data_IF_025647150542
#
_entry.id   IF_025647150542
#
_cell.length_a   1.000
_cell.length_b   1.000
_cell.length_c   1.000
_cell.angle_alpha   90.00
_cell.angle_beta   90.00
_cell.angle_gamma   90.00
#
_symmetry.space_group_name_H-M   'P 1'
#
loop_
_entity.id
_entity.type
_entity.pdbx_description
1 polymer ?
#
# COMPACT_ATOMS: atom_id res chain seq x y z
N UNK A 1 36.57 -32.61 -13.48
CA UNK A 1 36.08 -33.01 -12.13
C UNK A 1 35.35 -31.81 -11.92
N UNK A 2 35.68 -30.59 -11.95
CA UNK A 2 35.13 -28.82 -11.88
C UNK A 2 34.70 -28.65 -12.04
N UNK A 3 33.56 -29.47 -13.12
CA UNK A 3 32.54 -28.95 -13.91
C UNK A 3 31.09 -29.58 -13.51
N UNK A 4 31.05 -30.58 -12.46
CA UNK A 4 29.42 -31.33 -12.11
C UNK A 4 29.31 -30.63 -10.77
N UNK A 5 30.19 -29.77 -9.79
CA UNK A 5 29.81 -29.42 -8.64
C UNK A 5 29.62 -27.84 -8.96
N UNK A 6 29.73 -27.12 -9.77
CA UNK A 6 29.20 -26.09 -10.18
C UNK A 6 27.89 -25.84 -10.99
N UNK A 7 27.34 -26.93 -11.40
CA UNK A 7 26.30 -27.05 -11.64
C UNK A 7 24.99 -27.52 -10.92
N UNK A 8 25.70 -27.96 -9.44
CA UNK A 8 24.60 -28.56 -8.78
C UNK A 8 24.41 -27.41 -7.64
N UNK A 9 25.26 -26.52 -7.98
CA UNK A 9 24.84 -25.19 -6.56
C UNK A 9 24.48 -24.51 -7.31
N UNK A 10 24.62 -24.19 -8.82
CA UNK A 10 23.14 -23.18 -9.79
C UNK A 10 21.84 -23.87 -9.58
N UNK A 11 21.88 -25.31 -9.72
CA UNK A 11 20.32 -25.93 -9.26
C UNK A 11 19.57 -25.85 -7.65
N UNK A 12 20.28 -25.64 -6.55
CA UNK A 12 19.96 -25.53 -5.43
C UNK A 12 19.61 -24.07 -5.33
N UNK A 13 19.91 -23.02 -6.04
CA UNK A 13 19.90 -21.85 -5.76
C UNK A 13 18.21 -21.28 -6.47
N UNK A 14 17.32 -21.89 -6.99
CA UNK A 14 15.78 -21.91 -7.26
C UNK A 14 15.51 -22.85 -6.25
N UNK A 15 15.19 -22.32 -5.03
CA UNK A 15 13.98 -22.78 -4.16
C UNK A 15 12.85 -21.56 -5.17
N UNK A 16 12.18 -22.51 -5.77
CA UNK A 16 10.68 -22.45 -6.26
C UNK A 16 10.28 -22.20 -4.85
N UNK A 17 9.66 -20.62 -4.81
CA UNK A 17 8.86 -19.94 -3.22
C UNK A 17 7.88 -20.69 -3.64
N UNK A 18 7.24 -21.77 -3.05
CA UNK A 18 6.30 -22.51 -3.18
C UNK A 18 4.90 -21.45 -3.10
N UNK A 19 4.27 -21.07 -4.39
CA UNK A 19 3.24 -20.23 -4.26
C UNK A 19 2.17 -20.75 -3.35
N UNK A 20 2.37 -19.57 -1.79
CA UNK A 20 0.81 -19.75 -1.06
C UNK A 20 -0.53 -19.61 -1.77
N UNK A 21 -1.74 -21.30 -1.80
CA UNK A 21 -2.64 -20.80 -1.95
C UNK A 21 -3.27 -19.84 -1.50
N UNK A 22 -4.10 -18.54 -2.36
CA UNK A 22 -5.25 -17.74 -2.20
C UNK A 22 -6.69 -17.74 -1.96
N UNK A 23 -7.24 -17.61 -1.30
CA UNK A 23 -8.85 -18.17 -1.51
C UNK A 23 -9.29 -16.37 -1.06
N UNK A 24 -10.17 -15.69 -1.60
CA UNK A 24 -10.84 -15.06 -1.39
C UNK A 24 -12.12 -15.37 -0.30
N UNK A 25 -12.42 -14.50 0.92
CA UNK A 25 -13.22 -15.10 1.75
C UNK A 25 -13.95 -14.62 2.50
N UNK A 26 -14.07 -12.91 1.67
CA UNK A 26 -14.95 -11.60 1.82
C UNK A 26 -16.61 -11.92 2.27
N UNK A 27 -16.70 -11.75 3.61
CA UNK A 27 -18.48 -11.76 4.07
C UNK A 27 -19.34 -10.30 3.23
N UNK A 28 -19.91 -10.66 3.20
CA UNK A 28 -21.07 -9.60 2.37
C UNK A 28 -20.37 -8.70 1.60
N UNK A 29 -19.87 -9.72 0.22
CA UNK A 29 -19.71 -8.85 -0.72
C UNK A 29 -20.32 -7.75 -1.84
N UNK A 30 -19.31 -6.71 -1.96
CA UNK A 30 -20.11 -5.39 -2.68
C UNK A 30 -19.43 -5.63 -4.00
N UNK A 31 -20.43 -5.37 -4.98
CA UNK A 31 -19.96 -5.43 -6.58
C UNK A 31 -18.89 -4.60 -6.80
N UNK A 32 -17.56 -5.06 -7.34
CA UNK A 32 -16.52 -3.78 -7.85
C UNK A 32 -16.42 -3.87 -8.90
N UNK A 33 -16.43 -2.51 -9.40
CA UNK A 33 -16.87 -3.08 -10.86
C UNK A 33 -15.37 -1.44 -11.33
N UNK A 34 -14.59 -1.83 -12.49
CA UNK A 34 -13.59 -1.25 -12.92
C UNK A 34 -14.01 -1.12 -14.39
N UNK A 35 -13.23 0.14 -14.81
CA UNK A 35 -12.96 0.48 -16.46
C UNK A 35 -11.91 0.88 -17.05
N UNK A 36 -10.66 0.27 -16.18
CA UNK A 36 -9.78 0.62 -17.20
C UNK A 36 -8.83 -1.43 -16.55
N UNK A 37 -7.82 -1.79 -17.74
CA UNK A 37 -7.04 -2.46 -17.09
C UNK A 37 -5.97 -2.19 -17.20
N UNK A 38 -5.01 -2.05 -16.71
CA UNK A 38 -3.38 -1.76 -17.07
C UNK A 38 -2.55 -2.77 -16.56
N UNK A 39 -1.47 -3.09 -17.03
CA UNK A 39 -0.62 -4.43 -16.79
C UNK A 39 -1.05 -5.67 -15.57
N UNK A 40 -2.23 -5.96 -15.64
CA UNK A 40 -2.98 -6.95 -14.91
C UNK A 40 -3.78 -6.43 -14.20
N UNK A 41 -3.47 -4.98 -13.62
CA UNK A 41 -4.09 -4.62 -12.41
C UNK A 41 -5.44 -4.03 -13.08
N UNK A 42 -6.50 -4.09 -12.22
CA UNK A 42 -7.67 -3.38 -12.71
C UNK A 42 -7.82 -2.30 -12.18
N UNK A 43 -8.27 -1.13 -12.82
CA UNK A 43 -8.86 0.10 -12.11
C UNK A 43 -10.13 0.44 -12.09
N UNK A 44 -10.37 1.44 -11.21
CA UNK A 44 -11.66 2.44 -11.31
C UNK A 44 -11.37 3.85 -11.78
N UNK A 45 -11.22 4.18 -12.40
CA UNK A 45 -10.62 5.00 -12.88
C UNK A 45 -11.82 6.49 -12.81
N UNK A 46 -11.65 7.10 -11.98
CA UNK A 46 -13.28 8.05 -11.81
C UNK A 46 -12.84 9.66 -12.24
N UNK A 47 -11.83 9.50 -12.71
CA UNK A 47 -11.21 10.67 -13.57
C UNK A 47 -11.89 10.92 -15.05
N UNK A 48 -11.06 12.13 -15.85
CA UNK A 48 -11.21 12.43 -17.31
C UNK A 48 -10.11 11.90 -17.86
N UNK A 49 -9.24 11.23 -16.98
CA UNK A 49 -8.02 10.72 -18.06
C UNK A 49 -7.47 9.64 -18.34
N UNK A 50 -7.19 9.44 -19.53
CA UNK A 50 -7.05 8.71 -20.28
C UNK A 50 -5.66 7.72 -19.50
N UNK A 51 -6.09 6.62 -19.14
CA UNK A 51 -4.93 5.39 -17.84
C UNK A 51 -5.31 4.30 -19.25
N UNK A 52 -4.02 3.87 -19.57
CA UNK A 52 -3.79 2.91 -20.65
C UNK A 52 -2.09 2.30 -20.24
N UNK A 53 -1.53 1.78 -20.81
CA UNK A 53 -0.28 1.08 -20.53
C UNK A 53 0.93 1.91 -21.02
N UNK A 54 0.63 2.82 -21.74
CA UNK A 54 1.35 4.17 -21.40
C UNK A 54 2.00 4.66 -20.63
N UNK A 55 1.28 4.31 -19.25
CA UNK A 55 1.83 5.57 -18.18
C UNK A 55 3.04 4.69 -17.74
N UNK A 56 3.19 3.39 -18.31
CA UNK A 56 4.62 2.73 -17.88
C UNK A 56 5.27 2.94 -18.37
N UNK A 57 5.18 3.96 -19.19
CA UNK A 57 6.39 4.79 -19.70
C UNK A 57 7.14 5.88 -19.09
N UNK A 58 6.24 6.22 -18.09
CA UNK A 58 6.39 7.34 -17.08
C UNK A 58 7.69 7.44 -16.55
N UNK A 59 8.76 8.17 -16.41
CA UNK A 59 10.26 7.77 -15.71
C UNK A 59 9.55 7.39 -14.07
N UNK A 60 10.13 6.42 -13.62
CA UNK A 60 10.17 6.52 -11.90
C UNK A 60 11.18 6.04 -11.50
N UNK A 61 12.60 7.27 -11.12
CA UNK A 61 13.46 7.28 -10.52
C UNK A 61 13.61 7.54 -9.03
N UNK A 62 13.12 6.70 -7.94
CA UNK A 62 12.76 6.36 -7.04
C UNK A 62 14.01 5.84 -6.08
N UNK A 63 14.04 6.32 -4.43
CA UNK A 63 15.05 5.72 -3.64
C UNK A 63 14.25 4.82 -3.03
N UNK A 64 13.76 3.73 -3.05
CA UNK A 64 13.42 2.39 -2.65
C UNK A 64 13.90 2.26 -1.14
N UNK A 65 14.35 2.42 -0.44
CA UNK A 65 15.13 1.89 0.48
C UNK A 65 14.38 2.56 1.83
N UNK A 66 14.21 4.01 1.87
CA UNK A 66 13.31 5.05 2.28
C UNK A 66 11.88 4.92 2.70
N UNK A 67 11.21 4.66 3.69
CA UNK A 67 9.68 4.66 3.60
C UNK A 67 9.16 5.71 4.26
N UNK A 68 8.28 6.55 4.52
CA UNK A 68 7.44 7.35 5.25
C UNK A 68 6.02 6.50 5.26
N UNK A 69 5.73 6.32 6.61
CA UNK A 69 4.48 6.22 6.76
C UNK A 69 4.00 6.49 7.65
N UNK A 70 2.16 7.41 7.73
CA UNK A 70 1.69 8.22 8.02
C UNK A 70 0.24 8.19 7.95
N UNK A 71 -0.87 8.79 8.72
CA UNK A 71 -2.12 8.58 8.64
C UNK A 71 -2.99 10.30 8.60
N UNK A 72 -3.43 10.50 7.17
CA UNK A 72 -4.57 11.61 7.63
C UNK A 72 -5.65 11.55 8.64
N UNK A 73 -5.84 10.15 8.84
CA UNK A 73 -7.40 9.58 9.41
C UNK A 73 -6.55 8.93 10.52
N UNK A 74 -5.48 9.17 11.61
CA UNK A 74 -5.24 8.24 12.54
C UNK A 74 -6.13 7.83 13.58
N UNK A 75 -6.85 8.16 13.83
CA UNK A 75 -8.32 7.80 14.48
C UNK A 75 -9.15 6.57 14.01
N UNK A 76 -9.23 6.22 12.58
CA UNK A 76 -9.43 5.36 12.09
C UNK A 76 -9.38 3.90 12.71
N UNK A 77 -10.66 3.19 12.54
CA UNK A 77 -10.45 2.04 13.45
C UNK A 77 -11.76 0.75 12.86
N UNK A 78 -11.49 -0.30 13.13
CA UNK A 78 -12.46 -1.58 12.67
C UNK A 78 -13.00 -1.91 13.78
N UNK A 79 -13.80 -2.77 12.93
CA UNK A 79 -14.96 -3.99 14.08
C UNK A 79 -13.96 -4.28 15.15
N UNK A 80 -14.51 -4.07 16.30
CA UNK A 80 -13.95 -4.68 17.80
C UNK A 80 -14.39 -6.16 18.01
N UNK A 81 -13.27 -6.97 18.65
CA UNK A 81 -13.45 -8.10 18.78
C UNK A 81 -13.16 -8.16 20.54
N UNK A 82 -13.36 -9.26 21.02
CA UNK A 82 -13.30 -9.37 22.42
C UNK A 82 -11.58 -9.79 22.50
N UNK A 83 -10.68 -9.64 21.56
CA UNK A 83 -9.23 -9.75 21.87
C UNK A 83 -8.86 -8.05 21.15
N UNK A 84 -9.46 -7.42 20.71
CA UNK A 84 -9.03 -5.92 20.58
C UNK A 84 -10.62 -4.91 20.53
N UNK A 85 -10.80 -5.15 22.00
CA UNK A 85 -11.68 -4.47 22.31
C UNK A 85 -11.36 -2.83 22.49
N UNK A 86 -12.25 -1.50 21.91
CA UNK A 86 -11.45 -0.33 22.34
C UNK A 86 -12.65 0.37 22.50
N UNK A 87 -12.60 1.71 23.43
CA UNK A 87 -14.13 2.62 23.58
C UNK A 87 -13.84 3.80 22.32
N UNK A 88 -14.57 3.74 22.00
CA UNK A 88 -15.34 4.79 20.85
C UNK A 88 -14.97 6.04 20.36
N UNK A 89 -14.48 6.99 19.98
CA UNK A 89 -14.69 8.07 20.03
C UNK A 89 -15.32 8.76 18.94
N UNK A 90 -16.04 7.77 18.30
CA UNK A 90 -17.04 7.66 16.72
C UNK A 90 -17.24 6.56 16.32
N UNK A 91 -17.64 6.75 15.45
CA UNK A 91 -17.55 5.27 14.22
C UNK A 91 -16.89 4.80 13.68
N UNK A 92 -16.67 3.77 14.65
CA UNK A 92 -15.47 3.02 13.89
C UNK A 92 -14.25 3.73 13.98
N UNK A 93 -14.24 4.30 15.40
CA UNK A 93 -12.87 5.36 15.84
C UNK A 93 -12.14 5.60 17.04
N UNK A 94 -11.45 5.74 17.23
CA UNK A 94 -10.79 5.72 18.63
C UNK A 94 -9.55 6.55 18.73
N UNK A 95 -9.36 6.96 19.72
CA UNK A 95 -7.81 8.01 20.15
C UNK A 95 -6.83 7.12 20.07
N UNK A 96 -6.93 5.45 20.92
CA UNK A 96 -6.26 4.92 21.71
C UNK A 96 -5.52 3.91 20.21
N UNK A 97 -4.40 4.35 19.63
CA UNK A 97 -3.76 4.10 18.49
C UNK A 97 -3.08 2.70 19.15
N UNK A 98 -3.23 1.79 19.99
CA UNK A 98 -3.23 0.29 19.31
C UNK A 98 -4.48 -0.34 19.22
N UNK A 99 -5.58 0.65 18.74
CA UNK A 99 -6.55 0.05 18.23
C UNK A 99 -7.33 0.83 17.10
N UNK A 100 -6.21 1.59 16.26
CA UNK A 100 -6.76 1.95 15.42
C UNK A 100 -5.61 1.80 14.24
N UNK A 101 -5.56 2.46 13.11
CA UNK A 101 -4.67 2.08 12.09
C UNK A 101 -3.25 2.64 12.33
N UNK A 102 -3.07 3.31 13.47
CA UNK A 102 -1.96 3.54 13.67
C UNK A 102 -0.99 2.10 14.19
N UNK A 103 -1.96 1.10 14.20
CA UNK A 103 -1.02 -0.32 15.06
C UNK A 103 -0.99 -0.56 13.88
N UNK A 104 -1.46 -0.75 12.84
CA UNK A 104 -1.01 -1.40 11.66
C UNK A 104 -0.62 -1.09 11.08
N UNK A 105 -0.12 0.01 11.35
CA UNK A 105 1.46 1.18 10.63
C UNK A 105 2.21 0.86 11.32
N UNK A 106 2.56 0.33 12.75
CA UNK A 106 3.74 -0.22 13.53
C UNK A 106 3.68 -1.36 12.66
N UNK A 107 2.88 -2.22 12.74
CA UNK A 107 3.28 -3.61 12.31
C UNK A 107 4.06 -3.45 10.73
N UNK A 108 3.62 -2.81 9.70
CA UNK A 108 4.00 -2.43 8.45
C UNK A 108 5.57 -2.20 8.94
N UNK A 109 6.10 -1.51 9.62
CA UNK A 109 6.77 -0.31 9.53
C UNK A 109 8.28 -1.89 10.47
N UNK A 110 7.74 -2.44 11.35
CA UNK A 110 8.65 -3.46 11.93
C UNK A 110 8.90 -4.47 11.23
N UNK A 111 8.00 -5.00 10.34
CA UNK A 111 8.16 -5.86 8.78
C UNK A 111 9.07 -5.37 8.04
N UNK A 112 9.11 -3.93 7.57
CA UNK A 112 9.69 -3.26 6.77
C UNK A 112 11.44 -3.09 7.37
N UNK A 113 11.07 -2.67 8.63
CA UNK A 113 12.74 -2.30 9.06
C UNK A 113 13.44 -3.89 9.20
N UNK A 114 12.58 -5.01 9.69
CA UNK A 114 12.61 -6.04 9.51
C UNK A 114 13.81 -7.07 7.89
N UNK A 115 12.93 -6.04 6.96
CA UNK A 115 13.79 -6.17 5.94
C UNK A 115 15.06 -5.22 5.14
N UNK A 116 15.40 -4.48 6.24
CA UNK A 116 16.19 -3.54 6.00
C UNK A 116 15.94 -2.15 5.26
N UNK A 117 14.47 -1.72 5.14
CA UNK A 117 14.14 -0.32 4.80
C UNK A 117 14.40 0.46 6.28
N UNK A 118 14.75 1.55 5.81
CA UNK A 118 15.45 2.84 6.65
C UNK A 118 13.18 3.63 7.02
N UNK A 119 12.40 3.23 7.68
CA UNK A 119 11.61 3.61 7.77
C UNK A 119 10.89 4.89 8.76
N UNK A 120 10.30 5.82 8.75
CA UNK A 120 9.66 6.92 9.52
C UNK A 120 8.32 6.58 9.56
N UNK A 121 7.62 6.50 10.56
CA UNK A 121 6.62 5.90 10.61
C UNK A 121 5.61 6.91 12.15
N UNK A 122 5.09 7.67 11.10
CA UNK A 122 4.52 9.25 12.62
C UNK A 122 2.91 8.61 12.51
N UNK A 123 2.34 8.89 13.75
CA UNK A 123 1.21 8.63 14.35
C UNK A 123 0.24 9.71 14.73
N UNK A 124 1.12 10.99 14.80
CA UNK A 124 0.85 12.23 15.10
C UNK A 124 -1.08 12.80 14.71
N UNK A 125 -1.90 12.82 15.84
CA UNK A 125 -3.43 13.17 15.27
C UNK A 125 -3.29 13.99 14.49
N UNK A 126 -4.31 13.50 13.22
CA UNK A 126 -4.75 14.69 12.26
C UNK A 126 -6.01 15.46 12.18
N UNK A 127 -6.62 14.34 12.33
CA UNK A 127 -8.16 13.99 12.48
C UNK A 127 -9.09 14.05 13.96
N UNK A 128 -7.83 14.61 15.39
CA UNK A 128 -8.48 15.04 16.18
C UNK A 128 -7.74 15.69 16.57
N UNK A 129 -8.62 16.96 17.92
CA UNK A 129 -9.82 16.83 17.98
C UNK A 129 -10.88 17.30 16.69
N UNK A 130 -10.19 18.11 16.03
CA UNK A 130 -11.13 18.22 14.50
C UNK A 130 -11.03 17.74 13.35
N UNK A 131 -12.02 16.91 12.43
CA UNK A 131 -11.40 15.90 11.30
C UNK A 131 -11.43 17.10 9.98
N UNK A 132 -12.04 18.17 10.12
CA UNK A 132 -12.26 19.03 9.25
C UNK A 132 -10.63 19.43 9.05
N UNK A 133 -9.48 19.88 7.65
CA UNK A 133 -8.62 20.11 7.80
C UNK A 133 -7.28 19.00 8.20
N UNK A 134 -8.29 17.51 8.33
CA UNK A 134 -6.71 17.04 8.60
C UNK A 134 -5.77 16.55 7.34
N UNK A 135 -6.33 16.60 5.91
CA UNK A 135 -5.13 16.55 4.95
C UNK A 135 -4.33 17.95 5.04
N UNK A 136 -4.61 19.31 5.49
CA UNK A 136 -3.41 20.00 5.81
C UNK A 136 -2.60 20.38 6.74
N UNK A 137 -3.44 19.25 8.05
CA UNK A 137 -2.16 18.92 8.90
C UNK A 137 -1.21 17.72 9.02
N UNK A 138 -1.42 17.09 8.03
CA UNK A 138 -0.99 15.82 8.04
C UNK A 138 0.22 16.21 6.80
N UNK A 139 -0.37 17.18 5.74
CA UNK A 139 0.74 17.62 4.62
C UNK A 139 1.80 18.23 5.74
N UNK A 140 1.70 19.39 6.66
CA UNK A 140 2.38 20.30 7.04
C UNK A 140 3.48 19.06 8.22
N UNK A 141 3.24 17.70 8.66
CA UNK A 141 3.81 16.90 9.29
C UNK A 141 4.37 16.42 8.25
N UNK A 142 4.09 16.09 7.11
CA UNK A 142 5.02 14.84 6.35
C UNK A 142 6.25 15.89 5.73
N UNK A 143 5.65 17.15 5.51
CA UNK A 143 6.77 18.23 5.09
C UNK A 143 7.58 18.67 5.71
N UNK A 144 7.56 18.32 7.60
CA UNK A 144 8.48 18.61 8.16
C UNK A 144 9.81 17.47 7.99
N UNK A 145 8.84 16.09 7.72
CA UNK A 145 9.80 14.89 8.21
C UNK A 145 10.56 14.90 6.97
N UNK A 146 10.22 14.94 5.79
CA UNK A 146 10.73 15.28 4.53
C UNK A 146 12.16 16.40 4.33
N UNK A 147 12.35 17.42 5.44
CA UNK A 147 13.61 18.01 5.99
C UNK A 147 14.69 16.81 5.75
N UNK A 148 14.27 16.25 6.83
CA UNK A 148 15.17 15.54 7.43
C UNK A 148 15.40 13.91 6.94
N UNK A 149 14.08 13.53 6.17
CA UNK A 149 14.47 12.16 5.64
C UNK A 149 13.90 12.07 4.32
N UNK A 150 14.52 12.60 3.19
CA UNK A 150 14.29 12.63 1.78
C UNK A 150 13.74 11.27 1.43
N UNK A 151 12.42 11.40 0.74
CA UNK A 151 11.64 10.31 0.78
C UNK A 151 10.87 9.77 -0.62
N UNK A 152 10.82 9.37 -1.48
CA UNK A 152 9.96 9.12 -2.76
C UNK A 152 8.73 8.21 -2.04
N UNK A 153 8.97 7.31 -1.86
CA UNK A 153 8.15 6.32 -1.40
C UNK A 153 7.06 6.85 0.24
N UNK A 154 5.94 7.59 0.10
CA UNK A 154 5.14 8.07 1.07
C UNK A 154 3.38 7.63 1.00
N UNK A 155 3.71 6.79 2.15
CA UNK A 155 2.15 5.93 2.45
C UNK A 155 1.17 6.59 3.59
N UNK A 156 0.11 7.12 2.85
CA UNK A 156 -0.64 7.37 4.19
C UNK A 156 -1.88 6.27 4.08
N UNK A 157 -1.24 5.72 5.36
CA UNK A 157 -2.23 4.32 5.80
C UNK A 157 -3.66 4.59 6.43
N UNK A 158 -4.65 4.01 5.26
CA UNK A 158 -6.13 4.15 5.72
C UNK A 158 -6.63 3.02 6.27
N UNK A 159 -7.94 3.29 6.21
CA UNK A 159 -8.98 1.99 6.12
C UNK A 159 -10.11 2.37 5.47
N UNK A 160 -10.77 1.92 4.44
CA UNK A 160 -11.91 2.21 3.74
C UNK A 160 -13.02 2.27 4.18
N UNK A 161 -13.48 2.87 4.06
CA UNK A 161 -14.77 3.69 4.91
C UNK A 161 -16.30 3.95 3.72
N UNK A 162 -16.82 2.52 3.40
CA UNK A 162 -18.12 2.23 2.77
C UNK A 162 -19.37 2.37 3.21
N UNK A 163 -19.38 3.70 3.77
CA UNK A 163 -20.44 4.43 4.03
C UNK A 163 -21.43 3.02 5.25
N UNK A 164 -22.37 2.84 4.63
CA UNK A 164 -23.62 2.27 4.80
C UNK A 164 -23.37 0.38 4.86
N UNK A 165 -22.02 0.42 4.38
CA UNK A 165 -22.22 -1.68 4.64
C UNK A 165 -20.69 -1.43 5.17
N UNK A 166 -20.68 -1.15 6.43
CA UNK A 166 -20.01 -1.45 7.88
C UNK A 166 -19.88 -2.92 8.00
N UNK A 167 -20.91 -3.75 7.57
CA UNK A 167 -20.40 -5.25 7.69
C UNK A 167 -19.33 -6.05 6.22
N UNK A 168 -19.06 -5.24 5.30
CA UNK A 168 -18.24 -5.66 4.47
C UNK A 168 -17.26 -6.08 4.66
N UNK A 169 -16.50 -7.00 5.05
CA UNK A 169 -14.80 -7.12 5.61
C UNK A 169 -13.99 -7.93 4.28
N UNK A 170 -14.06 -7.24 3.32
CA UNK A 170 -12.83 -7.50 2.23
C UNK A 170 -11.69 -8.35 3.06
N UNK A 171 -11.84 -9.50 2.44
CA UNK A 171 -10.83 -10.73 3.27
C UNK A 171 -10.45 -11.56 1.95
N UNK A 172 -9.20 -11.67 2.33
CA UNK A 172 -8.44 -13.04 1.83
C UNK A 172 -7.77 -14.05 2.55
N UNK A 173 -8.18 -15.23 2.28
CA UNK A 173 -6.83 -16.50 3.15
C UNK A 173 -5.51 -16.57 2.19
N UNK A 174 -4.70 -16.75 2.99
CA UNK A 174 -3.36 -16.97 2.64
C UNK A 174 -2.61 -17.62 3.18
N UNK A 175 -2.34 -19.19 2.75
CA UNK A 175 -1.75 -20.60 3.79
C UNK A 175 -3.01 -20.43 4.73
N UNK A 176 -2.67 -20.02 6.32
CA UNK A 176 -3.26 -20.26 7.28
C UNK A 176 -3.69 -18.91 7.88
N UNK A 177 -3.31 -17.82 7.49
CA UNK A 177 -3.76 -16.64 7.72
C UNK A 177 -5.23 -15.75 6.90
N UNK A 178 -6.10 -15.44 7.58
CA UNK A 178 -6.93 -14.27 6.86
C UNK A 178 -6.45 -13.13 7.01
N UNK A 179 -6.07 -12.51 5.98
CA UNK A 179 -5.83 -11.14 5.83
C UNK A 179 -7.11 -10.29 5.55
N UNK A 180 -7.30 -8.92 5.95
CA UNK A 180 -7.50 -7.75 4.82
C UNK A 180 -7.17 -7.23 3.37
N UNK A 181 -8.45 -7.42 2.63
CA UNK A 181 -8.08 -7.07 1.50
C UNK A 181 -7.38 -5.43 1.53
N UNK A 182 -6.18 -5.08 0.82
CA UNK A 182 -5.72 -3.77 0.30
C UNK A 182 -6.71 -3.55 -0.89
N UNK A 183 -5.85 -1.75 -1.11
CA UNK A 183 -6.80 -0.88 -2.04
C UNK A 183 -5.65 0.15 -2.26
N UNK A 184 -5.40 0.15 -3.23
CA UNK A 184 -4.54 1.65 -3.63
C UNK A 184 -5.59 2.92 -4.03
N UNK A 185 -5.60 3.68 -3.82
CA UNK A 185 -6.60 4.99 -4.19
C UNK A 185 -5.02 5.81 -4.56
N UNK A 186 -5.15 6.24 -5.96
CA UNK A 186 -4.66 7.59 -6.52
C UNK A 186 -5.07 8.51 -7.05
N UNK A 187 -4.58 9.65 -6.46
CA UNK A 187 -5.33 10.66 -6.67
C UNK A 187 -4.36 11.64 -7.37
N UNK A 188 -4.92 12.39 -8.51
CA UNK A 188 -4.62 13.46 -9.77
C UNK A 188 -4.63 14.64 -9.28
N UNK A 189 -4.03 15.91 -10.26
CA UNK A 189 -4.97 17.26 -10.56
C UNK A 189 -6.05 17.24 -10.95
N UNK A 190 -6.61 16.87 -11.50
CA UNK A 190 -8.20 16.35 -12.19
C UNK A 190 -9.31 17.61 -11.64
N UNK A 191 -9.03 17.80 -10.01
CA UNK A 191 -9.30 18.72 -8.58
C UNK A 191 -9.16 19.99 -9.12
N UNK A 192 -8.13 20.25 -9.80
CA UNK A 192 -7.03 21.87 -10.18
C UNK A 192 -6.42 22.04 -9.02
N UNK A 193 -5.68 21.20 -8.52
CA UNK A 193 -4.39 21.45 -7.27
C UNK A 193 -3.37 21.14 -8.26
N UNK A 194 -2.31 21.47 -7.78
CA UNK A 194 -1.34 21.21 -9.00
C UNK A 194 -0.07 19.48 -8.13
N UNK A 195 -0.12 18.82 -9.14
CA UNK A 195 0.39 17.33 -9.07
C UNK A 195 0.79 16.78 -9.49
N UNK A 196 2.20 17.44 -9.56
CA UNK A 196 3.22 16.97 -10.91
C UNK A 196 3.71 15.04 -10.76
N UNK A 197 3.94 14.69 -10.03
CA UNK A 197 3.75 13.24 -9.54
C UNK A 197 2.85 12.07 -9.92
N UNK A 198 1.68 12.71 -10.43
CA UNK A 198 0.70 11.79 -10.53
C UNK A 198 0.68 10.37 -11.69
N UNK A 199 1.39 10.86 -12.08
CA UNK A 199 1.16 9.81 -13.48
C UNK A 199 2.77 8.63 -13.01
N UNK A 200 4.04 8.93 -12.17
CA UNK A 200 4.85 8.65 -11.37
C UNK A 200 4.26 7.41 -10.23
N UNK A 201 3.52 8.11 -9.53
CA UNK A 201 2.84 7.65 -8.11
C UNK A 201 1.62 6.57 -8.80
N UNK A 202 1.20 6.66 -9.95
CA UNK A 202 0.14 5.62 -10.24
C UNK A 202 0.84 4.36 -11.34
N UNK A 203 2.33 4.74 -11.79
CA UNK A 203 3.22 3.97 -12.60
C UNK A 203 3.63 2.59 -10.71
N UNK A 204 4.01 3.94 -10.18
CA UNK A 204 4.61 2.67 -8.76
C UNK A 204 3.68 2.06 -8.53
N UNK A 205 2.13 2.42 -8.23
CA UNK A 205 1.09 1.54 -7.82
C UNK A 205 0.79 0.70 -8.56
N UNK A 206 0.66 0.45 -9.79
CA UNK A 206 0.50 -0.08 -10.87
C UNK A 206 1.36 -1.38 -10.85
N UNK A 207 2.68 -0.85 -10.72
CA UNK A 207 4.07 -2.09 -10.83
C UNK A 207 3.98 -3.17 -9.43
N UNK A 208 3.86 -1.95 -8.58
CA UNK A 208 3.68 -2.66 -7.02
C UNK A 208 2.67 -3.74 -7.04
N UNK A 209 1.11 -3.12 -7.20
CA UNK A 209 -0.23 -4.02 -7.32
C UNK A 209 0.50 -5.44 -8.38
N UNK A 210 0.67 -5.50 -9.82
CA UNK A 210 0.89 -5.90 -10.55
C UNK A 210 2.29 -7.46 -9.96
N UNK A 211 2.74 -7.31 -9.10
CA UNK A 211 3.66 -7.76 -8.07
C UNK A 211 2.78 -8.35 -6.98
N UNK A 212 2.34 -7.60 -6.37
CA UNK A 212 1.41 -8.45 -5.46
C UNK A 212 0.47 -9.21 -6.00
N UNK A 213 -0.25 -9.45 -7.06
CA UNK A 213 -1.22 -10.18 -7.43
C UNK A 213 -0.24 -11.52 -8.21
N UNK A 214 0.64 -11.38 -8.33
CA UNK A 214 1.94 -12.64 -8.72
C UNK A 214 1.79 -13.13 -7.39
N UNK A 215 2.29 -12.51 -6.20
CA UNK A 215 3.06 -13.26 -5.31
C UNK A 215 1.45 -13.78 -4.52
N UNK A 216 0.67 -12.96 -4.32
CA UNK A 216 -0.51 -13.49 -3.56
C UNK A 216 -1.53 -12.82 -4.15
N UNK A 217 -2.66 -13.58 -4.83
CA UNK A 217 -3.83 -12.96 -5.86
C UNK A 217 -4.97 -12.70 -4.96
N UNK A 218 -5.58 -11.51 -5.18
CA UNK A 218 -6.98 -11.04 -4.18
C UNK A 218 -6.28 -10.27 -2.94
N UNK A 219 -5.02 -10.47 -2.68
CA UNK A 219 -4.25 -9.68 -1.64
C UNK A 219 -5.18 -7.89 -1.77
N UNK A 220 -4.51 -7.41 -3.02
CA UNK A 220 -5.37 -6.46 -3.54
C UNK A 220 -6.59 -6.50 -4.34
N UNK A 221 -7.57 -5.46 -4.05
CA UNK A 221 -8.58 -4.62 -4.65
C UNK A 221 -8.65 -4.06 -5.58
N UNK A 222 -9.76 -3.57 -6.63
CA UNK A 222 -9.68 -2.87 -7.50
C UNK A 222 -9.23 -1.62 -7.10
N UNK A 223 -8.00 -0.67 -7.71
CA UNK A 223 -7.30 0.36 -7.56
C UNK A 223 -7.92 1.56 -7.82
N UNK A 224 -8.50 2.51 -7.49
CA UNK A 224 -9.25 3.52 -7.66
C UNK A 224 -8.36 4.84 -7.77
N UNK A 225 -8.82 5.67 -8.78
CA UNK A 225 -7.98 6.67 -9.54
C UNK A 225 -9.29 7.92 -9.35
N UNK A 226 -8.57 9.36 -8.75
CA UNK A 226 -9.40 9.77 -8.38
C UNK A 226 -8.71 11.63 -8.49
N UNK A 227 -9.70 12.45 -8.88
CA UNK A 227 -9.40 14.13 -8.87
C UNK A 227 -9.29 14.64 -8.27
N UNK A 228 -8.70 14.09 -6.67
CA UNK A 228 -8.21 14.89 -5.40
C UNK A 228 -6.86 14.27 -4.97
N UNK A 229 -5.91 14.83 -4.86
CA UNK A 229 -4.56 15.14 -4.48
C UNK A 229 -3.78 14.58 -3.45
N UNK A 230 -4.69 14.40 -2.35
CA UNK A 230 -4.45 13.38 -1.15
C UNK A 230 -2.79 13.59 -0.27
N UNK A 231 -2.24 15.34 -0.97
CA UNK A 231 -1.00 15.36 -0.54
C UNK A 231 0.18 14.23 -1.42
N UNK A 232 -0.64 13.10 -1.96
CA UNK A 232 0.80 12.59 -2.72
C UNK A 232 1.54 13.26 -3.67
N UNK A 233 1.05 15.06 -4.08
CA UNK A 233 2.09 15.69 -4.44
C UNK A 233 3.74 15.71 -3.96
N UNK A 234 3.72 15.48 -2.90
CA UNK A 234 4.92 14.53 -2.16
C UNK A 234 5.87 14.03 -1.93
N UNK A 235 5.46 12.83 -3.01
CA UNK A 235 6.47 12.05 -3.13
C UNK A 235 6.29 11.63 -4.66
N UNK A 236 7.02 10.92 -5.31
CA UNK A 236 7.09 10.13 -6.69
C UNK A 236 6.31 9.01 -6.68
N UNK A 237 6.58 8.16 -5.71
CA UNK A 237 6.00 7.36 -5.57
C UNK A 237 4.97 7.56 -3.85
N UNK A 238 3.68 7.68 -3.83
CA UNK A 238 2.98 8.76 -2.93
C UNK A 238 1.82 7.61 -3.11
N UNK A 239 1.38 6.92 -1.77
CA UNK A 239 0.24 6.70 -2.53
C UNK A 239 -1.19 6.50 -1.16
N UNK A 240 -2.50 6.47 -0.95
CA UNK A 240 -2.98 5.96 0.15
C UNK A 240 -3.33 4.44 -0.60
N UNK A 241 -2.83 3.68 0.73
CA UNK A 241 -3.51 2.41 0.93
C UNK A 241 -4.32 2.42 2.42
N UNK A 242 -5.91 2.01 1.37
CA UNK A 242 -7.09 1.18 2.36
C UNK A 242 -6.38 -0.38 2.79
N UNK A 243 -6.27 -0.26 4.16
CA UNK A 243 -6.33 -1.88 4.92
C UNK A 243 -7.41 -2.34 5.33
N UNK A 244 -7.93 -3.22 4.45
CA UNK A 244 -9.09 -3.86 4.96
C UNK A 244 -10.48 -2.21 4.73
N UNK A 245 -11.81 -2.62 5.63
CA UNK A 245 -12.69 -1.60 5.78
C UNK A 245 -13.30 -1.78 6.97
N UNK A 246 -14.14 -0.98 7.75
CA UNK A 246 -14.97 -0.93 8.56
C UNK A 246 -15.35 -2.14 9.56
N UNK A 247 -15.66 -3.01 8.22
CA UNK A 247 -16.16 -4.87 8.95
C UNK A 247 -15.24 -5.76 9.26
N UNK A 248 -13.84 -5.23 8.43
CA UNK A 248 -12.78 -6.30 8.83
C UNK A 248 -12.26 -6.06 10.49
N UNK A 249 -11.88 -7.16 11.27
CA UNK A 249 -11.25 -6.80 12.36
C UNK A 249 -9.69 -5.97 12.59
N UNK A 250 -9.05 -5.61 13.55
CA UNK A 250 -7.82 -5.42 13.82
C UNK A 250 -6.51 -6.45 13.53
N UNK A 251 -7.16 -7.74 13.64
CA UNK A 251 -6.34 -8.52 13.63
C UNK A 251 -6.16 -8.94 12.25
N UNK A 252 -6.92 -9.08 11.34
CA UNK A 252 -7.02 -9.44 9.61
C UNK A 252 -6.04 -8.42 9.32
N UNK A 253 -6.54 -6.99 9.96
CA UNK A 253 -5.44 -5.75 8.90
C UNK A 253 -3.95 -5.99 9.54
N UNK A 254 -3.86 -6.42 10.65
CA UNK A 254 -2.37 -6.79 10.66
C UNK A 254 -1.95 -7.47 10.34
N UNK A 255 -2.66 -9.23 10.10
CA UNK A 255 -2.31 -10.12 8.86
C UNK A 255 -1.70 -9.83 8.03
N UNK A 256 -2.53 -8.55 7.38
CA UNK A 256 -2.07 -8.25 5.63
C UNK A 256 -0.73 -7.36 5.41
N UNK A 257 -0.24 -7.30 6.65
CA UNK A 257 1.23 -6.34 6.91
C UNK A 257 2.85 -7.41 6.34
N UNK A 258 2.21 -8.36 6.98
CA UNK A 258 3.51 -9.52 7.09
C UNK A 258 3.29 -9.64 5.32
N UNK A 259 2.23 -9.69 4.62
CA UNK A 259 2.53 -9.59 3.03
C UNK A 259 2.53 -8.69 2.50
N UNK A 260 2.14 -7.32 2.35
CA UNK A 260 2.24 -6.06 2.13
C UNK A 260 3.90 -6.24 1.74
N UNK A 261 4.53 -6.08 3.35
CA UNK A 261 6.33 -6.07 3.50
C UNK A 261 6.95 -6.65 2.92
N UNK A 262 6.56 -8.23 2.29
CA UNK A 262 7.20 -8.85 1.83
C UNK A 262 6.61 -8.31 0.13
N UNK A 263 5.83 -8.30 -0.07
CA UNK A 263 6.01 -7.29 -1.84
C UNK A 263 6.60 -5.86 -1.84
N UNK A 264 6.91 -5.46 -0.89
CA UNK A 264 7.88 -4.36 -0.86
C UNK A 264 9.43 -4.64 -0.68
N UNK A 265 9.99 -6.07 -0.47
CA UNK A 265 10.94 -6.17 -0.28
C UNK A 265 11.52 -6.88 -2.10
N UNK A 266 10.68 -7.60 -2.25
CA UNK A 266 10.92 -8.49 -3.67
C UNK A 266 10.77 -7.54 -5.43
N UNK A 267 9.40 -6.16 -4.43
CA UNK A 267 9.33 -5.60 -5.54
C UNK A 267 11.06 -4.37 -5.60
N UNK A 268 11.56 -4.23 -4.03
CA UNK A 268 12.99 -3.49 -4.53
C UNK A 268 14.05 -4.50 -5.06
N UNK A 269 14.10 -5.56 -4.77
CA UNK A 269 14.93 -6.56 -5.12
C UNK A 269 14.69 -7.04 -7.11
N UNK A 270 13.59 -7.06 -6.91
CA UNK A 270 13.12 -7.18 -9.05
C UNK A 270 13.74 -5.64 -9.74
N UNK A 271 14.15 -4.40 -9.44
CA UNK A 271 14.16 -3.77 -9.66
C UNK A 271 15.97 -3.50 -9.81
N UNK A 272 16.55 -3.99 -8.23
CA UNK A 272 17.79 -3.85 -8.56
C UNK A 272 18.99 -4.45 -9.61
N UNK A 273 17.95 -6.24 -9.91
CA UNK A 273 19.02 -7.21 -10.97
C UNK A 273 18.31 -6.62 -12.28
N UNK A 274 17.12 -5.45 -12.49
CA UNK A 274 17.02 -4.85 -14.03
C UNK A 274 18.21 -3.84 -14.14
N UNK A 275 18.69 -2.89 -13.24
CA UNK A 275 19.87 -2.27 -12.96
C UNK A 275 21.42 -3.07 -13.67
N UNK A 276 21.72 -3.97 -12.91
CA UNK A 276 22.92 -4.71 -12.59
C UNK A 276 22.63 -5.58 -14.57
N UNK A 277 21.88 -5.68 -15.00
CA UNK A 277 21.83 -6.49 -16.25
C UNK A 277 21.75 -5.37 -17.53
N UNK A 278 21.60 -4.37 -17.28
CA UNK A 278 21.52 -3.09 -18.05
C UNK A 278 22.72 -2.61 -18.44
N UNK A 279 23.89 -3.32 -19.24
CA UNK A 279 25.16 -3.00 -20.05
C UNK A 279 24.84 -1.17 -19.75
N UNK A 280 25.85 -0.76 -19.21
CA UNK A 280 26.67 0.75 -19.10
C UNK A 280 26.78 1.00 -20.96
N UNK A 281 25.99 1.94 -21.82
CA UNK A 281 26.56 1.79 -23.09
C UNK A 281 27.39 3.01 -22.75
N UNK A 282 28.54 2.88 -23.13
CA UNK A 282 29.89 3.92 -23.05
C UNK A 282 29.28 4.70 -24.48
N UNK A 283 29.43 5.70 -24.71
CA UNK A 283 29.41 6.78 -25.95
C UNK A 283 31.18 6.99 -25.72
#
# INVERSE_FOLDING_TARGET
SESKEDNQLAQETQQVATKLATEIVTQNPINESHNVECNGVKIKNETEFEINDSILNTELNINKNNIIIFHTHTCESYTPTEQYNYEQTGNYRTTDLNYSVARVGDELANYLIGYGFSVVHDKTYHDYPAYTGSYTRSKKTVEGILQSNPTDIIIDLHRDAIGSKSNYDPSVKIGDDVAAQLMFVIGTNGGGLYHPNWGSNLKFAIEFQAKANEMYPGLFKTMIVRNSRYNQNLGKAACIIEVGSTGNTLEQCINSMKYLSKVFEEYREQKRILITLTPIRTF
#
